data_IF_863289183075
#
_entry.id   IF_863289183075
#
_cell.length_a   1.000
_cell.length_b   1.000
_cell.length_c   1.000
_cell.angle_alpha   90.00
_cell.angle_beta   90.00
_cell.angle_gamma   90.00
#
_symmetry.space_group_name_H-M   'P 1'
#
loop_
_entity.id
_entity.type
_entity.pdbx_description
1 polymer ?
#
# COMPACT_ATOMS: atom_id res chain seq x y z
N UNK A 1 -1.08 62.54 20.95
CA UNK A 1 -0.41 61.39 20.83
C UNK A 1 0.65 60.47 20.70
N UNK A 2 1.06 59.68 21.54
CA UNK A 2 2.84 59.03 21.16
C UNK A 2 2.86 58.59 20.01
N UNK A 3 3.57 58.58 18.85
CA UNK A 3 3.66 58.08 17.53
C UNK A 3 4.71 57.22 17.75
N UNK A 4 5.45 57.38 18.42
CA UNK A 4 6.57 56.39 18.55
C UNK A 4 6.36 55.05 19.14
N UNK A 5 5.52 55.10 20.67
CA UNK A 5 4.44 54.21 20.82
C UNK A 5 3.45 53.05 19.99
N UNK A 6 2.70 54.18 18.68
CA UNK A 6 1.66 53.39 18.12
C UNK A 6 2.31 52.72 16.68
N UNK A 7 3.87 53.02 16.41
CA UNK A 7 4.91 52.56 15.53
C UNK A 7 5.30 51.21 16.01
N UNK A 8 5.56 51.47 17.53
CA UNK A 8 6.32 50.20 17.82
C UNK A 8 5.23 49.29 18.25
N UNK A 9 4.00 49.60 18.85
CA UNK A 9 3.30 48.27 18.71
C UNK A 9 3.03 48.14 17.61
N UNK A 10 2.66 48.61 16.72
CA UNK A 10 2.65 48.30 14.85
C UNK A 10 3.70 47.22 14.50
N UNK A 11 4.75 47.51 15.03
CA UNK A 11 5.92 46.45 14.45
C UNK A 11 5.91 45.36 14.86
N UNK A 12 6.10 45.36 16.33
CA UNK A 12 6.17 44.27 17.49
C UNK A 12 5.08 43.58 17.10
N UNK A 13 3.76 43.82 16.57
CA UNK A 13 2.70 43.24 16.82
C UNK A 13 2.40 42.05 15.33
N UNK A 14 3.81 42.40 14.61
CA UNK A 14 3.76 41.56 13.39
C UNK A 14 4.25 40.43 13.86
N UNK A 15 3.46 39.06 13.44
CA UNK A 15 3.69 37.65 14.05
C UNK A 15 4.33 36.89 13.14
N UNK A 16 6.17 37.60 12.70
CA UNK A 16 7.04 37.20 11.65
C UNK A 16 6.88 35.82 11.70
N UNK A 17 7.17 35.09 12.83
CA UNK A 17 7.35 33.19 13.59
C UNK A 17 6.26 32.51 12.94
N UNK A 18 5.23 33.07 13.01
CA UNK A 18 3.40 32.79 12.86
C UNK A 18 3.71 32.20 10.92
N UNK A 19 3.82 33.42 10.53
CA UNK A 19 4.08 33.08 8.41
C UNK A 19 4.84 32.36 8.28
N UNK A 20 5.55 32.31 8.95
CA UNK A 20 7.06 30.99 8.61
C UNK A 20 6.91 29.72 9.46
N UNK A 21 5.78 29.39 10.15
CA UNK A 21 5.67 28.24 11.01
C UNK A 21 5.32 27.50 10.33
N UNK A 22 4.05 27.43 9.66
CA UNK A 22 3.91 25.81 9.25
C UNK A 22 4.78 25.73 7.52
N UNK A 23 4.82 26.96 6.97
CA UNK A 23 5.49 26.55 5.49
C UNK A 23 7.08 25.59 5.76
N UNK A 24 7.51 25.72 7.13
CA UNK A 24 8.72 25.73 7.27
C UNK A 24 8.87 23.77 7.81
N UNK A 25 8.20 23.65 8.61
CA UNK A 25 7.19 22.73 9.02
C UNK A 25 7.02 21.77 7.63
N UNK A 26 6.62 21.72 7.25
CA UNK A 26 6.00 21.26 5.94
C UNK A 26 7.06 21.09 4.20
N UNK A 27 7.77 22.29 4.44
CA UNK A 27 9.04 21.70 3.57
C UNK A 27 9.83 20.57 4.04
N UNK A 28 10.35 20.58 5.34
CA UNK A 28 10.92 19.69 6.47
C UNK A 28 10.50 18.24 6.34
N UNK A 29 9.00 18.40 6.76
CA UNK A 29 8.24 16.91 6.71
C UNK A 29 8.01 16.19 5.63
N UNK A 30 7.40 16.88 4.64
CA UNK A 30 7.34 16.61 3.05
C UNK A 30 9.06 16.27 2.85
N UNK A 31 9.81 16.73 2.84
CA UNK A 31 10.86 16.47 2.36
C UNK A 31 11.57 15.07 3.39
N UNK A 32 11.30 14.99 4.44
CA UNK A 32 11.69 14.04 4.64
C UNK A 32 10.91 12.50 4.39
N UNK A 33 9.71 12.55 4.56
CA UNK A 33 8.44 11.29 3.43
C UNK A 33 8.83 11.41 2.17
N UNK A 34 9.89 12.19 1.49
CA UNK A 34 9.79 11.88 0.19
C UNK A 34 11.60 10.85 0.45
N UNK A 35 12.30 11.55 1.07
CA UNK A 35 13.53 10.33 1.47
C UNK A 35 12.94 9.17 1.89
N UNK A 36 11.91 8.80 2.45
CA UNK A 36 11.66 7.69 3.15
C UNK A 36 10.52 6.46 2.15
N UNK A 37 10.53 7.44 0.81
CA UNK A 37 9.33 7.14 -0.23
C UNK A 37 7.82 7.16 0.09
N UNK A 38 7.29 8.38 0.96
CA UNK A 38 6.03 8.59 0.69
C UNK A 38 6.07 10.12 0.53
N UNK A 39 5.18 10.50 -0.69
CA UNK A 39 5.20 11.81 -1.37
C UNK A 39 4.28 12.28 -1.18
N UNK A 40 3.90 13.72 -0.51
CA UNK A 40 2.45 13.86 -0.06
C UNK A 40 2.64 15.28 -0.97
N UNK A 41 1.28 15.02 -1.58
CA UNK A 41 0.97 16.16 -1.83
C UNK A 41 0.16 17.57 -1.78
N UNK A 42 0.86 18.42 -0.42
CA UNK A 42 0.88 19.38 -0.15
C UNK A 42 0.51 19.48 1.58
N UNK A 43 1.04 20.48 2.05
CA UNK A 43 0.59 20.59 3.96
C UNK A 43 -0.68 20.27 4.32
N UNK A 44 -1.66 21.04 3.69
CA UNK A 44 -2.91 20.19 4.15
C UNK A 44 -3.45 18.66 4.19
N UNK A 45 -3.05 17.58 3.41
CA UNK A 45 -2.99 16.76 3.31
C UNK A 45 -2.37 16.49 4.86
N UNK A 46 -1.51 16.09 5.34
CA UNK A 46 -0.80 15.97 6.66
C UNK A 46 -1.68 16.61 7.51
N UNK A 47 -2.25 17.58 7.60
CA UNK A 47 -3.14 17.67 8.84
C UNK A 47 -4.78 16.67 8.90
N UNK A 48 -4.51 16.66 7.35
CA UNK A 48 -6.00 15.54 7.33
C UNK A 48 -5.85 14.65 7.78
N UNK A 49 -4.66 13.84 7.26
CA UNK A 49 -3.75 12.48 8.14
C UNK A 49 -4.05 11.97 9.45
N UNK A 50 -4.12 13.35 10.47
CA UNK A 50 -4.00 13.04 11.76
C UNK A 50 -5.46 12.90 12.15
N UNK A 51 -6.50 13.35 11.32
CA UNK A 51 -7.69 13.06 11.62
C UNK A 51 -8.78 11.78 11.22
N UNK A 52 -7.57 10.74 10.14
CA UNK A 52 -8.62 9.82 9.94
C UNK A 52 -8.40 8.57 10.48
N UNK A 53 -9.56 8.51 10.39
CA UNK A 53 -10.30 6.89 11.77
C UNK A 53 -10.60 5.61 11.27
N UNK A 54 -11.04 6.00 9.65
CA UNK A 54 -11.00 4.61 8.60
C UNK A 54 -10.08 4.59 7.57
N UNK A 55 -9.33 3.37 7.12
CA UNK A 55 -9.02 3.17 6.18
C UNK A 55 -9.76 2.19 5.79
N UNK A 56 -9.87 2.34 4.24
CA UNK A 56 -9.95 1.10 3.22
C UNK A 56 -9.40 1.28 2.11
N UNK A 57 -8.96 -0.18 1.89
CA UNK A 57 -8.21 -0.66 0.98
C UNK A 57 -9.09 -1.67 0.12
N UNK A 58 -8.62 -1.10 -1.19
CA UNK A 58 -8.52 -2.01 -2.53
C UNK A 58 -7.69 -2.99 -2.11
N UNK A 59 -8.51 -4.33 -2.72
CA UNK A 59 -7.61 -5.90 -2.66
C UNK A 59 -6.65 -6.37 -3.50
N UNK A 60 -6.63 -5.60 -4.62
CA UNK A 60 -5.75 -6.41 -6.14
C UNK A 60 -4.55 -5.24 -6.47
N UNK A 61 -3.34 -5.75 -6.36
CA UNK A 61 -2.43 -4.49 -6.13
C UNK A 61 -2.31 -3.77 -5.14
N UNK A 62 -2.97 -3.95 -3.69
CA UNK A 62 -3.04 -2.79 -3.23
C UNK A 62 -2.34 -4.08 -1.89
N UNK A 63 -3.36 -4.51 -1.35
CA UNK A 63 -3.30 -5.70 -0.23
C UNK A 63 -2.43 -7.00 -0.30
N UNK A 64 -2.93 -6.96 -2.05
CA UNK A 64 -1.56 -8.22 -2.35
C UNK A 64 -0.82 -7.85 -3.34
N UNK A 65 0.47 -8.90 -3.73
CA UNK A 65 1.04 -8.07 -5.04
C UNK A 65 0.76 -7.82 -6.47
N UNK A 66 -0.61 -7.80 -6.43
CA UNK A 66 -0.54 -7.22 -8.11
C UNK A 66 -0.03 -8.14 -9.48
N UNK A 67 0.09 -9.37 -8.67
CA UNK A 67 1.07 -10.72 -9.67
C UNK A 67 0.27 -12.05 -9.24
N UNK A 68 -0.54 -12.59 -10.62
CA UNK A 68 -0.73 -13.64 -10.40
C UNK A 68 0.36 -14.68 -9.72
N UNK A 69 0.29 -15.77 -9.02
CA UNK A 69 1.03 -16.49 -8.44
C UNK A 69 0.30 -18.05 -8.26
N UNK A 70 1.08 -19.27 -8.61
CA UNK A 70 0.67 -20.58 -7.95
C UNK A 70 0.71 -20.43 -6.50
N UNK A 71 -0.73 -20.48 -5.93
CA UNK A 71 -0.87 -20.70 -4.53
C UNK A 71 -0.81 -22.03 -4.14
N UNK A 72 -1.20 -23.05 -4.25
CA UNK A 72 -1.52 -24.29 -4.28
C UNK A 72 -1.47 -24.98 -5.65
N UNK A 73 -0.82 -26.31 -5.52
CA UNK A 73 0.07 -27.21 -6.32
C UNK A 73 -0.42 -28.80 -5.36
N UNK A 74 -1.22 -29.31 -6.41
CA UNK A 74 -1.08 -31.23 -6.46
C UNK A 74 -1.04 -31.75 -7.23
N UNK A 75 -0.16 -33.07 -6.95
CA UNK A 75 0.36 -33.73 -8.29
C UNK A 75 -0.04 -35.11 -8.31
N UNK A 76 -0.21 -35.63 -9.09
CA UNK A 76 -1.25 -37.24 -9.27
C UNK A 76 -0.12 -38.31 -9.81
N UNK A 77 1.04 -37.79 -10.61
CA UNK A 77 1.73 -38.19 -11.42
C UNK A 77 3.01 -39.24 -10.12
N UNK A 78 3.97 -40.14 -10.90
CA UNK A 78 4.78 -40.45 -9.96
C UNK A 78 6.25 -39.61 -9.77
N UNK A 79 5.50 -38.69 -11.01
CA UNK A 79 7.23 -37.79 -10.90
C UNK A 79 6.65 -36.52 -11.18
N UNK A 80 7.07 -35.30 -10.07
CA UNK A 80 6.36 -34.40 -9.96
C UNK A 80 7.10 -33.40 -10.71
N UNK A 81 8.52 -33.31 -10.48
CA UNK A 81 9.92 -32.75 -11.41
C UNK A 81 9.55 -32.97 -13.07
N UNK A 82 8.91 -34.02 -13.45
CA UNK A 82 8.76 -34.59 -15.17
C UNK A 82 7.76 -33.55 -15.36
N UNK A 83 6.54 -34.17 -14.49
CA UNK A 83 4.82 -33.23 -14.77
C UNK A 83 5.39 -31.46 -14.88
N UNK A 84 6.33 -30.85 -13.93
CA UNK A 84 6.67 -29.68 -14.34
C UNK A 84 7.16 -29.51 -15.05
N UNK A 85 8.26 -29.80 -15.74
CA UNK A 85 8.72 -29.83 -17.31
C UNK A 85 8.15 -29.91 -18.20
N UNK A 86 7.02 -30.97 -18.21
CA UNK A 86 6.46 -30.98 -19.23
C UNK A 86 4.84 -29.90 -19.60
N UNK A 87 4.35 -29.86 -18.35
CA UNK A 87 3.53 -28.30 -18.23
C UNK A 87 4.25 -27.58 -18.56
N UNK A 88 5.72 -26.99 -17.80
CA UNK A 88 6.40 -25.46 -18.03
C UNK A 88 6.84 -25.31 -19.82
N UNK A 89 6.78 -26.38 -20.35
CA UNK A 89 7.18 -26.20 -21.78
C UNK A 89 6.45 -26.20 -22.72
N UNK A 90 5.07 -26.70 -22.30
CA UNK A 90 3.85 -25.95 -23.59
C UNK A 90 3.34 -24.50 -23.12
N UNK A 91 3.51 -24.33 -21.45
CA UNK A 91 2.87 -22.97 -21.41
C UNK A 91 3.95 -21.74 -22.08
N UNK A 92 5.09 -22.21 -21.96
CA UNK A 92 6.20 -21.21 -22.62
C UNK A 92 6.16 -21.25 -23.94
N UNK A 93 5.22 -21.75 -24.82
CA UNK A 93 5.11 -22.00 -26.48
C UNK A 93 3.74 -21.31 -26.66
N UNK A 94 2.87 -21.08 -25.50
CA UNK A 94 1.97 -19.89 -25.78
C UNK A 94 2.04 -18.22 -25.29
N UNK A 95 2.69 -18.20 -24.47
CA UNK A 95 3.10 -16.42 -24.25
C UNK A 95 1.51 -16.73 -23.15
N UNK A 96 1.12 -17.33 -22.27
CA UNK A 96 -0.29 -16.78 -21.92
C UNK A 96 -0.02 -16.23 -20.28
N UNK A 97 -0.28 -15.13 -20.12
CA UNK A 97 0.05 -14.31 -18.77
C UNK A 97 -0.62 -15.50 -17.65
N UNK A 98 -1.31 -16.08 -17.64
CA UNK A 98 -1.20 -17.52 -16.83
C UNK A 98 0.07 -18.39 -16.64
N UNK A 99 0.25 -18.82 -17.73
CA UNK A 99 0.99 -19.16 -18.54
C UNK A 99 3.15 -19.13 -17.77
N UNK A 100 2.90 -17.72 -18.10
CA UNK A 100 4.29 -17.26 -17.36
C UNK A 100 4.45 -17.24 -15.73
N UNK A 101 2.97 -17.55 -14.82
CA UNK A 101 2.65 -17.25 -13.38
C UNK A 101 3.46 -19.13 -12.77
N UNK A 102 2.17 -19.76 -14.13
CA UNK A 102 3.40 -21.39 -13.91
C UNK A 102 4.53 -21.45 -13.88
N UNK A 103 4.97 -21.13 -14.93
CA UNK A 103 6.25 -21.20 -15.40
C UNK A 103 7.39 -20.58 -14.39
N UNK A 104 7.16 -19.32 -14.03
CA UNK A 104 7.54 -18.98 -12.74
C UNK A 104 7.52 -19.59 -11.27
N UNK A 105 6.91 -20.66 -11.60
CA UNK A 105 6.52 -21.17 -10.61
C UNK A 105 7.43 -22.48 -9.99
N UNK A 106 6.93 -23.41 -11.43
CA UNK A 106 7.38 -25.06 -11.43
C UNK A 106 9.09 -24.34 -11.45
N UNK A 107 9.84 -23.48 -12.52
CA UNK A 107 11.21 -23.29 -12.65
C UNK A 107 12.10 -24.84 -12.88
N UNK A 108 11.75 -24.71 -14.01
CA UNK A 108 11.79 -25.91 -14.82
C UNK A 108 13.27 -26.58 -15.27
N UNK A 109 13.89 -27.63 -15.03
CA UNK A 109 15.44 -27.71 -15.23
C UNK A 109 15.73 -28.22 -16.55
N UNK A 110 14.87 -28.73 -17.29
CA UNK A 110 15.02 -28.43 -18.57
C UNK A 110 13.42 -28.60 -19.60
N UNK A 111 13.50 -27.53 -20.77
CA UNK A 111 12.21 -27.32 -21.62
C UNK A 111 12.08 -28.25 -22.63
N UNK A 112 11.70 -29.24 -22.62
CA UNK A 112 11.44 -30.41 -23.48
C UNK A 112 11.11 -29.42 -25.10
N UNK A 113 11.77 -29.89 -26.47
CA UNK A 113 10.74 -28.58 -27.45
C UNK A 113 9.29 -29.54 -27.70
N UNK A 114 8.38 -28.67 -27.76
CA UNK A 114 7.41 -28.30 -28.18
C UNK A 114 6.92 -28.94 -29.76
N UNK A 115 5.69 -29.45 -29.93
CA UNK A 115 4.85 -29.45 -31.04
C UNK A 115 3.84 -29.76 -31.37
N UNK A 116 3.16 -29.22 -32.47
CA UNK A 116 1.75 -29.63 -32.41
C UNK A 116 0.55 -28.75 -31.40
N UNK A 117 1.46 -27.21 -31.62
CA UNK A 117 0.61 -26.51 -30.21
C UNK A 117 -1.08 -26.11 -30.86
N UNK A 118 -2.04 -26.54 -30.13
CA UNK A 118 -2.90 -26.41 -30.62
C UNK A 118 -4.06 -25.58 -29.45
N UNK A 119 -4.11 -24.54 -29.12
CA UNK A 119 -4.99 -23.76 -28.59
C UNK A 119 -6.43 -23.42 -28.47
N UNK A 120 -7.48 -23.63 -27.82
CA UNK A 120 -8.79 -23.48 -27.50
C UNK A 120 -9.15 -23.15 -26.78
N UNK A 121 -9.65 -21.53 -27.63
CA UNK A 121 -10.06 -20.50 -26.89
C UNK A 121 -11.15 -20.57 -25.40
N UNK A 122 -11.18 -20.23 -24.07
CA UNK A 122 -11.50 -20.20 -23.31
C UNK A 122 -11.78 -21.82 -22.77
N UNK A 123 -10.73 -22.76 -22.96
CA UNK A 123 -10.74 -24.32 -22.52
C UNK A 123 -8.79 -23.97 -22.15
N UNK A 124 -7.88 -24.13 -23.06
CA UNK A 124 -6.67 -24.34 -22.79
C UNK A 124 -6.40 -24.27 -23.68
N UNK A 125 -4.58 -25.20 -23.63
CA UNK A 125 -3.92 -25.50 -24.70
C UNK A 125 -3.68 -26.82 -24.31
N UNK A 126 -3.35 -27.60 -25.85
CA UNK A 126 -2.39 -28.69 -25.52
C UNK A 126 -1.66 -28.72 -26.90
N UNK A 127 -0.39 -29.62 -26.63
CA UNK A 127 0.53 -29.75 -27.21
C UNK A 127 1.18 -31.50 -26.97
N UNK A 128 2.12 -31.34 -28.01
CA UNK A 128 3.21 -32.89 -28.24
C UNK A 128 4.15 -32.50 -27.48
N UNK A 129 5.12 -32.70 -26.17
CA UNK A 129 5.85 -32.74 -25.72
C UNK A 129 7.03 -34.45 -25.42
N UNK A 130 8.02 -34.11 -25.76
CA UNK A 130 8.99 -35.61 -26.20
C UNK A 130 7.29 -36.53 -26.75
N UNK A 131 7.31 -37.54 -26.01
CA UNK A 131 6.21 -38.58 -26.55
C UNK A 131 5.29 -38.40 -25.86
N UNK A 132 4.92 -37.62 -25.21
CA UNK A 132 3.58 -37.38 -23.90
C UNK A 132 2.73 -36.06 -24.66
N UNK A 133 1.35 -36.34 -24.69
CA UNK A 133 0.39 -35.36 -24.92
C UNK A 133 0.02 -34.33 -23.67
N UNK A 134 0.42 -33.51 -24.00
CA UNK A 134 0.29 -32.59 -22.64
C UNK A 134 -0.97 -31.61 -23.22
N UNK A 135 -1.68 -31.60 -22.07
CA UNK A 135 -3.39 -30.54 -22.31
C UNK A 135 -3.36 -29.76 -20.90
N UNK A 136 -3.27 -28.01 -21.17
CA UNK A 136 -3.46 -27.64 -19.71
C UNK A 136 -4.58 -26.41 -19.75
N UNK A 137 -5.47 -26.66 -19.28
CA UNK A 137 -6.74 -25.59 -19.65
C UNK A 137 -7.51 -25.60 -18.09
N UNK A 138 -8.53 -24.84 -18.32
CA UNK A 138 -9.77 -25.25 -17.28
C UNK A 138 -10.56 -26.68 -16.92
N UNK A 139 -11.21 -26.60 -16.32
CA UNK A 139 -12.13 -27.75 -16.37
C UNK A 139 -12.89 -28.63 -16.82
N UNK A 140 -12.66 -27.91 -18.16
CA UNK A 140 -13.46 -27.74 -19.56
C UNK A 140 -12.43 -28.94 -20.34
N UNK A 141 -11.00 -28.75 -20.23
CA UNK A 141 -10.48 -29.52 -20.85
C UNK A 141 -9.65 -31.10 -19.89
N UNK A 142 -10.51 -31.68 -19.01
CA UNK A 142 -11.01 -32.79 -18.89
C UNK A 142 -11.98 -33.84 -19.51
N UNK A 143 -11.12 -34.64 -20.05
CA UNK A 143 -11.40 -35.76 -20.79
C UNK A 143 -12.38 -37.35 -20.05
N UNK A 144 -11.27 -37.34 -19.46
CA UNK A 144 -11.75 -38.36 -18.50
C UNK A 144 -12.19 -38.74 -17.20
N UNK A 145 -12.73 -39.51 -16.29
CA UNK A 145 -14.00 -39.49 -15.25
C UNK A 145 -12.91 -39.12 -14.03
N UNK A 146 -13.02 -38.25 -12.78
CA UNK A 146 -11.72 -37.39 -12.08
C UNK A 146 -12.55 -38.81 -10.86
N UNK A 147 -11.40 -39.63 -10.12
CA UNK A 147 -11.49 -39.69 -8.65
C UNK A 147 -12.36 -38.87 -7.65
N UNK A 148 -12.58 -39.21 -6.27
CA UNK A 148 -13.26 -38.90 -5.32
C UNK A 148 -12.24 -38.05 -5.10
N UNK A 149 -10.63 -38.39 -4.94
CA UNK A 149 -9.65 -37.25 -4.18
C UNK A 149 -9.34 -36.39 -5.02
N UNK A 150 -9.18 -36.18 -6.04
CA UNK A 150 -9.29 -35.12 -7.36
C UNK A 150 -10.13 -34.13 -7.38
N UNK A 151 -11.31 -35.04 -7.14
CA UNK A 151 -12.91 -33.88 -7.45
C UNK A 151 -12.71 -33.02 -5.90
N UNK A 152 -12.25 -33.46 -5.05
CA UNK A 152 -12.12 -32.96 -3.85
C UNK A 152 -11.13 -31.94 -4.14
N UNK A 153 -10.43 -31.59 -4.93
CA UNK A 153 -8.90 -31.23 -4.54
C UNK A 153 -9.22 -29.73 -5.57
N UNK A 154 -10.06 -30.28 -6.45
CA UNK A 154 -10.64 -28.72 -7.73
C UNK A 154 -11.46 -28.38 -6.95
N UNK A 155 -12.34 -29.11 -6.58
CA UNK A 155 -13.21 -27.99 -5.54
C UNK A 155 -12.67 -26.72 -4.15
N UNK A 156 -11.64 -27.90 -3.17
CA UNK A 156 -10.84 -27.00 -2.84
C UNK A 156 -10.30 -25.75 -3.15
N UNK A 157 -9.33 -26.14 -4.40
CA UNK A 157 -9.13 -25.06 -5.30
C UNK A 157 -10.07 -23.49 -5.40
N UNK A 158 -11.18 -24.18 -6.14
CA UNK A 158 -12.13 -23.22 -6.91
C UNK A 158 -13.16 -22.73 -5.13
N UNK A 159 -13.26 -23.14 -4.42
CA UNK A 159 -13.64 -22.64 -2.69
C UNK A 159 -12.85 -21.56 -2.38
N UNK A 160 -11.03 -21.69 -2.94
CA UNK A 160 -10.34 -20.31 -2.61
C UNK A 160 -10.57 -19.68 -2.80
N UNK A 161 -11.18 -19.26 -4.45
CA UNK A 161 -11.13 -18.36 -5.16
C UNK A 161 -9.73 -18.08 -5.88
N UNK A 162 -9.06 -19.21 -5.83
CA UNK A 162 -8.16 -19.49 -6.85
C UNK A 162 -8.57 -19.18 -8.43
N UNK A 163 -8.28 -19.00 -9.37
CA UNK A 163 -8.23 -19.75 -10.79
C UNK A 163 -7.76 -20.88 -10.98
N UNK A 164 -8.41 -22.18 -11.35
CA UNK A 164 -8.28 -23.08 -11.68
C UNK A 164 -7.57 -23.75 -12.96
N UNK A 165 -6.16 -23.97 -13.14
CA UNK A 165 -5.65 -24.92 -13.93
C UNK A 165 -5.37 -25.95 -13.84
N UNK A 166 -5.49 -26.93 -14.75
CA UNK A 166 -5.59 -28.34 -14.51
C UNK A 166 -4.77 -28.89 -16.11
N UNK A 167 -3.57 -29.53 -15.44
CA UNK A 167 -2.92 -29.82 -16.44
C UNK A 167 -3.06 -31.35 -16.29
N UNK A 168 -3.21 -32.36 -17.96
CA UNK A 168 -3.15 -33.28 -17.96
C UNK A 168 -1.98 -33.91 -18.68
N UNK A 169 -1.34 -35.46 -18.52
CA UNK A 169 -0.55 -36.39 -19.29
C UNK A 169 -1.18 -37.41 -20.28
N UNK A 170 -1.47 -37.04 -21.31
CA UNK A 170 -2.20 -38.77 -21.97
C UNK A 170 -3.66 -38.81 -21.89
N UNK A 171 -4.25 -38.18 -21.50
CA UNK A 171 -5.51 -37.78 -20.69
C UNK A 171 -5.80 -38.10 -19.53
N UNK A 172 -4.81 -38.31 -18.88
CA UNK A 172 -4.95 -38.80 -17.37
C UNK A 172 -4.49 -37.43 -16.71
N UNK A 173 -5.03 -37.29 -15.49
CA UNK A 173 -5.01 -35.87 -15.15
C UNK A 173 -3.76 -35.83 -13.66
N UNK A 174 -2.48 -35.07 -13.98
CA UNK A 174 -1.14 -34.97 -14.16
C UNK A 174 -1.31 -33.82 -12.96
N UNK A 175 -1.28 -33.05 -12.75
CA UNK A 175 -1.33 -32.01 -11.60
C UNK A 175 -2.55 -30.85 -11.63
N UNK A 176 -2.96 -30.01 -10.44
CA UNK A 176 -3.92 -29.31 -10.50
C UNK A 176 -2.58 -28.42 -9.76
N UNK A 177 -3.50 -27.01 -10.63
CA UNK A 177 -3.02 -25.57 -9.78
C UNK A 177 -3.89 -24.93 -9.99
N UNK A 178 -3.91 -23.69 -8.29
CA UNK A 178 -4.61 -23.00 -7.99
C UNK A 178 -3.83 -21.64 -8.32
N UNK A 179 -4.16 -20.72 -9.09
CA UNK A 179 -3.84 -19.15 -9.50
C UNK A 179 -4.45 -18.04 -8.81
N UNK A 180 -3.55 -17.41 -7.79
CA UNK A 180 -4.25 -16.37 -7.64
C UNK A 180 -3.24 -15.08 -7.24
N UNK A 181 -3.59 -13.74 -7.79
CA UNK A 181 -2.99 -12.41 -6.35
C UNK A 181 -2.66 -12.96 -5.44
N UNK A 182 -1.22 -13.39 -4.35
CA UNK A 182 -0.99 -13.53 -2.89
C UNK A 182 -0.59 -12.31 -2.83
N UNK A 183 -1.21 -12.00 -0.98
CA UNK A 183 -1.19 -11.09 -0.25
C UNK A 183 0.55 -10.64 -0.23
N UNK A 184 0.73 -9.33 0.40
CA UNK A 184 1.74 -9.03 0.41
C UNK A 184 2.40 -9.48 1.98
N UNK A 185 3.96 -10.05 1.93
CA UNK A 185 3.94 -9.99 2.94
C UNK A 185 4.09 -9.35 3.90
N UNK A 186 3.98 -8.07 4.29
CA UNK A 186 3.52 -7.02 5.03
C UNK A 186 2.53 -6.67 5.32
N UNK A 187 1.63 -7.19 4.67
CA UNK A 187 0.09 -6.52 4.98
C UNK A 187 -0.31 -6.91 6.46
N UNK A 188 -0.08 -8.48 7.07
CA UNK A 188 -0.44 -8.28 7.99
C UNK A 188 -0.18 -7.71 9.55
N UNK A 189 1.00 -7.71 9.57
CA UNK A 189 1.84 -6.55 10.12
C UNK A 189 1.30 -5.21 9.91
N UNK A 190 0.93 -4.61 9.08
CA UNK A 190 0.29 -3.00 8.44
C UNK A 190 -1.02 -3.12 9.40
N UNK A 191 -1.69 -3.69 9.17
CA UNK A 191 -2.94 -4.03 9.40
C UNK A 191 -3.31 -4.21 11.53
N UNK A 192 -2.32 -4.85 11.67
CA UNK A 192 -1.87 -5.20 13.00
C UNK A 192 -1.47 -3.73 13.57
N UNK A 193 -0.75 -2.98 13.06
CA UNK A 193 -0.14 -1.60 13.21
C UNK A 193 -1.55 -0.30 13.21
N UNK A 194 -2.40 -0.50 12.26
CA UNK A 194 -3.55 -0.20 12.27
C UNK A 194 -4.53 -0.28 13.12
N UNK A 195 -5.12 -1.07 13.71
CA UNK A 195 -5.28 -1.72 14.74
C UNK A 195 -5.43 -1.16 15.90
N UNK A 196 -4.03 -1.33 16.18
CA UNK A 196 -3.52 -0.87 17.49
C UNK A 196 -3.46 0.58 17.57
N UNK A 197 -3.21 1.02 16.52
CA UNK A 197 -3.09 2.87 16.48
C UNK A 197 -5.25 3.05 16.58
N UNK A 198 -5.94 2.36 17.09
CA UNK A 198 -7.32 2.46 16.95
C UNK A 198 -7.85 2.57 15.48
N UNK A 199 -7.62 2.56 14.17
CA UNK A 199 -8.15 2.76 13.15
C UNK A 199 -8.70 1.51 12.53
N UNK A 200 -9.79 1.41 12.26
CA UNK A 200 -11.18 0.55 11.44
C UNK A 200 -10.66 0.64 10.04
N UNK A 201 -10.69 -0.84 10.17
CA UNK A 201 -9.50 -1.25 8.88
C UNK A 201 -10.76 -1.86 7.36
N UNK A 202 -10.96 -1.54 6.54
CA UNK A 202 -12.02 -2.28 5.66
C UNK A 202 -11.35 -2.53 4.07
N UNK A 203 -11.58 -3.93 3.69
CA UNK A 203 -11.70 -4.27 2.62
C UNK A 203 -12.64 -3.88 1.30
N UNK A 204 -12.08 -3.07 0.27
CA UNK A 204 -13.05 -3.29 -0.84
C UNK A 204 -12.32 -3.93 -1.98
N UNK A 205 -13.16 -4.90 -2.57
CA UNK A 205 -12.77 -5.82 -3.96
C UNK A 205 -14.24 -6.19 -4.90
N UNK A 206 -13.27 -6.30 -6.51
CA UNK A 206 -14.30 -6.78 -6.91
C UNK A 206 -14.53 -8.42 -7.02
N UNK A 207 -13.81 -8.98 -6.68
CA UNK A 207 -13.84 -10.57 -6.16
C UNK A 207 -15.06 -10.92 -5.46
N UNK A 208 -16.06 -11.86 -5.30
CA UNK A 208 -17.09 -12.20 -4.75
C UNK A 208 -16.73 -12.61 -3.24
N UNK A 209 -17.85 -11.69 -2.33
CA UNK A 209 -17.81 -11.93 -1.25
C UNK A 209 -17.25 -13.06 -0.14
N UNK A 210 -17.55 -14.38 -0.50
CA UNK A 210 -16.94 -14.99 -0.17
C UNK A 210 -15.18 -15.58 -0.22
N UNK A 211 -14.98 -15.43 -1.39
CA UNK A 211 -13.29 -15.28 -1.84
C UNK A 211 -12.62 -14.10 -0.99
N UNK A 212 -13.21 -13.02 -0.70
CA UNK A 212 -12.64 -12.00 0.34
C UNK A 212 -12.40 -12.61 1.43
N UNK A 213 -13.87 -12.86 1.97
CA UNK A 213 -13.64 -13.45 3.25
C UNK A 213 -13.02 -14.53 3.60
N UNK A 214 -12.94 -15.66 2.53
CA UNK A 214 -11.92 -16.49 3.30
C UNK A 214 -10.49 -16.06 3.35
N UNK A 215 -10.35 -15.96 2.20
CA UNK A 215 -8.56 -14.77 2.05
C UNK A 215 -7.95 -14.20 2.80
N UNK A 216 -9.30 -13.28 3.35
CA UNK A 216 -9.15 -11.90 4.84
C UNK A 216 -9.30 -12.77 5.84
N UNK A 217 -9.68 -13.68 5.84
CA UNK A 217 -9.99 -15.02 7.32
C UNK A 217 -9.25 -14.44 8.59
N UNK A 218 -7.77 -15.12 8.24
CA UNK A 218 -6.70 -14.70 8.99
C UNK A 218 -6.02 -13.15 9.46
N UNK A 219 -6.66 -12.34 8.57
CA UNK A 219 -6.27 -11.00 9.02
C UNK A 219 -7.22 -10.32 9.98
N UNK A 220 -6.47 -9.08 10.33
CA UNK A 220 -7.10 -8.60 11.47
C UNK A 220 -7.83 -7.05 10.59
N UNK A 221 -8.95 -7.37 10.12
CA UNK A 221 -9.48 -6.48 9.59
C UNK A 221 -10.96 -6.58 10.13
N UNK A 222 -11.85 -5.00 10.21
CA UNK A 222 -13.05 -4.54 10.61
C UNK A 222 -13.80 -5.49 9.83
N UNK A 223 -14.17 -5.29 8.61
CA UNK A 223 -14.68 -5.37 7.51
C UNK A 223 -14.65 -6.08 6.11
N UNK A 224 -15.34 -6.74 5.48
CA UNK A 224 -15.04 -7.18 4.38
C UNK A 224 -16.03 -6.76 3.05
N UNK A 225 -15.88 -6.16 2.24
CA UNK A 225 -17.27 -6.14 1.25
C UNK A 225 -16.47 -6.45 -0.32
N UNK A 226 -17.19 -7.54 -0.91
CA UNK A 226 -16.70 -8.16 -2.40
C UNK A 226 -17.92 -7.70 -2.77
N UNK A 227 -17.92 -8.30 -4.35
CA UNK A 227 -18.61 -8.09 -5.58
C UNK A 227 -19.07 -6.62 -5.93
N UNK A 228 -17.79 -5.90 -5.76
CA UNK A 228 -17.95 -4.62 -5.71
C UNK A 228 -17.78 -4.17 -7.09
N UNK A 229 -18.09 -2.74 -8.07
CA UNK A 229 -17.72 -2.67 -9.02
C UNK A 229 -16.76 -1.14 -8.78
N UNK A 230 -16.34 -0.46 -9.47
CA UNK A 230 -15.69 1.10 -8.74
C UNK A 230 -16.63 2.18 -8.49
N UNK A 231 -17.87 2.27 -9.15
CA UNK A 231 -18.49 3.12 -8.66
C UNK A 231 -19.17 2.99 -7.07
N UNK A 232 -19.11 1.34 -6.55
CA UNK A 232 -19.46 1.00 -5.35
C UNK A 232 -18.67 1.31 -4.36
N UNK A 233 -17.18 1.07 -4.80
CA UNK A 233 -16.31 1.16 -3.93
C UNK A 233 -16.64 2.64 -3.73
N UNK A 234 -17.20 4.10 -4.58
CA UNK A 234 -16.70 5.22 -4.16
C UNK A 234 -17.88 5.15 -3.22
N UNK A 235 -19.47 4.93 -3.51
CA UNK A 235 -20.85 4.58 -2.57
C UNK A 235 -20.37 4.16 -1.32
N UNK A 236 -19.01 2.98 -0.83
CA UNK A 236 -19.02 2.68 0.62
C UNK A 236 -18.04 4.12 0.96
N UNK A 237 -17.24 4.14 0.46
CA UNK A 237 -16.53 5.72 1.29
C UNK A 237 -17.48 6.67 1.50
N UNK A 238 -18.80 7.01 -0.01
CA UNK A 238 -19.44 8.16 0.79
C UNK A 238 -20.47 7.68 2.02
N UNK A 239 -20.96 6.87 2.18
CA UNK A 239 -21.33 6.23 3.13
C UNK A 239 -20.90 6.12 4.39
N UNK A 240 -19.26 5.88 4.62
CA UNK A 240 -18.99 6.20 5.73
C UNK A 240 -18.79 7.82 6.01
N UNK A 241 -18.09 8.39 5.15
CA UNK A 241 -18.22 9.57 5.51
C UNK A 241 -19.38 10.47 6.09
N UNK A 242 -20.73 10.42 5.41
CA UNK A 242 -21.79 10.37 5.90
C UNK A 242 -21.98 10.47 7.42
N UNK A 243 -21.58 9.10 8.20
CA UNK A 243 -21.83 8.49 9.09
C UNK A 243 -20.89 9.90 9.99
N UNK A 244 -19.85 10.21 8.90
CA UNK A 244 -18.96 11.09 9.76
C UNK A 244 -17.22 10.47 9.93
N UNK A 245 -17.33 9.34 9.48
CA UNK A 245 -16.11 8.97 9.43
C UNK A 245 -14.93 9.62 8.54
N UNK A 246 -14.17 9.72 8.96
CA UNK A 246 -12.50 10.43 8.27
C UNK A 246 -11.93 9.03 7.42
N UNK A 247 -12.27 9.10 6.23
CA UNK A 247 -12.01 7.86 5.07
C UNK A 247 -10.59 8.16 4.31
N UNK A 248 -9.74 7.60 4.79
CA UNK A 248 -8.63 7.38 3.97
C UNK A 248 -8.96 6.27 2.90
N UNK A 249 -8.77 6.29 1.51
CA UNK A 249 -8.59 4.89 0.69
C UNK A 249 -7.29 4.29 0.16
N UNK A 250 -6.92 3.15 0.07
CA UNK A 250 -5.40 2.86 -0.16
C UNK A 250 -5.63 2.12 -1.28
N UNK A 251 -5.17 2.45 -2.62
CA UNK A 251 -5.40 1.32 -4.19
C UNK A 251 -4.28 1.46 -4.58
N UNK A 252 -4.01 1.00 -5.91
CA UNK A 252 -2.87 0.59 -6.76
C UNK A 252 -3.20 2.16 -7.63
N UNK A 253 -4.46 3.04 -7.85
CA UNK A 253 -4.45 4.17 -8.50
C UNK A 253 -4.57 3.75 -9.90
N UNK A 254 -4.43 2.65 -10.60
CA UNK A 254 -5.27 2.00 -12.09
C UNK A 254 -6.61 1.94 -12.42
N UNK A 255 -7.43 1.17 -11.55
CA UNK A 255 -8.58 1.34 -11.43
C UNK A 255 -9.14 1.74 -10.40
N UNK A 256 -8.83 2.32 -9.24
CA UNK A 256 -9.36 3.30 -7.98
C UNK A 256 -9.09 4.49 -8.33
N UNK A 257 -8.91 5.06 -9.53
CA UNK A 257 -9.11 6.99 -9.40
C UNK A 257 -9.77 7.41 -8.77
N UNK A 258 -11.47 7.48 -8.89
CA UNK A 258 -12.61 7.44 -8.19
C UNK A 258 -12.74 7.53 -7.28
N UNK A 259 -12.41 6.38 -6.47
CA UNK A 259 -11.83 6.28 -4.72
C UNK A 259 -10.84 7.01 -4.32
N UNK A 260 -9.68 7.02 -4.73
CA UNK A 260 -8.98 7.84 -4.45
C UNK A 260 -8.99 9.37 -4.37
N UNK A 261 -9.73 10.15 -5.27
CA UNK A 261 -10.16 11.45 -5.33
C UNK A 261 -11.33 11.56 -4.42
N UNK A 262 -12.74 10.60 -4.12
CA UNK A 262 -13.35 10.57 -3.18
C UNK A 262 -13.03 10.35 -1.46
N UNK A 263 -12.28 10.02 -1.26
CA UNK A 263 -11.58 9.53 -0.01
C UNK A 263 -11.45 11.36 0.66
N UNK A 264 -11.16 11.30 2.42
CA UNK A 264 -10.98 12.81 2.81
C UNK A 264 -9.09 12.81 2.12
N UNK A 265 -8.45 11.28 2.28
CA UNK A 265 -7.15 11.19 1.83
C UNK A 265 -7.30 10.27 1.10
N UNK A 266 -6.74 9.89 -0.19
CA UNK A 266 -6.41 9.44 -0.64
C UNK A 266 -4.74 8.89 -1.25
N UNK A 267 -4.82 7.62 -1.18
CA UNK A 267 -3.48 6.56 -1.17
C UNK A 267 -3.43 6.14 -2.38
N UNK A 268 -1.67 5.73 -2.99
CA UNK A 268 -1.44 5.21 -4.10
C UNK A 268 -0.59 4.62 -3.51
N UNK A 269 -0.35 3.24 -4.23
CA UNK A 269 0.93 2.38 -4.11
C UNK A 269 1.31 2.58 -5.75
N UNK A 270 3.06 2.78 -5.00
CA UNK A 270 3.73 3.52 -6.65
C UNK A 270 3.59 2.51 -7.66
N UNK A 271 3.03 1.18 -7.90
CA UNK A 271 3.35 -0.15 -8.80
C UNK A 271 2.28 0.87 -9.96
N UNK A 272 1.34 1.94 -9.54
CA UNK A 272 -0.10 2.68 -10.83
C UNK A 272 0.62 4.16 -10.82
N UNK A 273 2.47 4.70 -10.66
CA UNK A 273 2.32 6.06 -10.03
C UNK A 273 1.77 7.12 -11.82
N UNK A 274 1.92 6.24 -12.79
CA UNK A 274 1.68 7.43 -14.18
C UNK A 274 0.32 7.33 -14.33
N UNK A 275 -0.61 6.79 -13.36
CA UNK A 275 -2.33 6.98 -13.05
C UNK A 275 -2.64 7.87 -11.91
N UNK A 276 -1.74 8.31 -10.55
CA UNK A 276 -2.43 7.81 -9.70
C UNK A 276 -1.80 9.31 -9.27
N UNK A 277 -0.77 10.01 -10.21
CA UNK A 277 -0.27 10.78 -9.79
C UNK A 277 -0.72 12.14 -10.27
N UNK A 278 -1.95 12.00 -10.84
CA UNK A 278 -2.84 12.99 -10.57
C UNK A 278 -4.26 12.99 -9.84
N UNK A 279 -4.66 12.03 -9.15
CA UNK A 279 -5.66 11.59 -8.56
C UNK A 279 -5.28 11.34 -6.87
N UNK A 280 -4.15 10.79 -6.62
CA UNK A 280 -3.83 10.72 -5.21
C UNK A 280 -3.11 11.84 -4.47
N UNK A 281 -3.61 11.82 -3.06
CA UNK A 281 -3.00 13.02 -2.36
C UNK A 281 -1.72 12.61 -1.53
N UNK A 282 -1.54 11.18 -1.91
CA UNK A 282 -0.18 10.50 -1.27
C UNK A 282 0.23 9.26 -1.72
N UNK A 283 1.37 9.10 -2.25
CA UNK A 283 2.13 8.35 -3.06
C UNK A 283 3.25 7.52 -2.19
N UNK A 284 2.86 6.09 -2.41
CA UNK A 284 3.61 5.28 -1.38
C UNK A 284 4.95 5.04 -2.70
N UNK A 285 6.01 5.76 -3.11
CA UNK A 285 7.12 5.20 -4.33
C UNK A 285 7.68 3.80 -3.74
N UNK A 286 7.75 3.48 -2.68
CA UNK A 286 8.86 1.80 -2.98
C UNK A 286 7.46 0.86 -2.49
N UNK A 287 6.52 1.18 -3.07
CA UNK A 287 4.49 0.22 -2.69
C UNK A 287 4.86 -0.97 -0.98
N UNK A 288 5.71 -0.11 -0.46
CA UNK A 288 6.09 -1.05 0.99
C UNK A 288 4.61 -0.61 1.91
N UNK A 289 3.84 -1.24 2.60
CA UNK A 289 2.35 -0.87 2.84
C UNK A 289 2.99 -0.41 4.79
N UNK A 290 4.16 -1.10 5.10
CA UNK A 290 4.81 -0.46 5.83
C UNK A 290 4.79 1.10 6.39
N UNK A 291 4.95 1.68 5.47
CA UNK A 291 5.17 2.91 5.13
C UNK A 291 3.61 3.94 5.32
N UNK A 292 2.25 3.10 5.71
CA UNK A 292 1.36 3.66 5.84
C UNK A 292 1.35 4.33 6.94
N UNK A 293 2.15 3.09 8.59
CA UNK A 293 2.63 3.41 9.83
C UNK A 293 3.73 4.50 9.98
N UNK A 294 4.23 4.55 8.77
CA UNK A 294 5.20 5.84 8.83
C UNK A 294 4.39 7.39 8.88
N UNK A 295 3.54 7.19 7.80
CA UNK A 295 2.64 7.93 7.26
C UNK A 295 1.97 8.91 8.09
N UNK A 296 1.23 8.35 8.91
CA UNK A 296 0.51 8.28 10.36
C UNK A 296 1.30 8.93 11.30
N UNK A 297 2.75 8.48 11.88
CA UNK A 297 3.53 9.09 12.71
C UNK A 297 4.12 10.25 11.86
N UNK A 298 4.50 10.84 11.08
CA UNK A 298 4.63 11.79 10.53
C UNK A 298 3.90 12.49 10.63
N UNK A 299 2.75 12.54 9.51
CA UNK A 299 1.38 13.90 9.93
C UNK A 299 1.07 14.21 11.12
N UNK A 300 1.01 12.93 12.33
CA UNK A 300 1.03 13.36 14.00
C UNK A 300 1.93 14.69 14.07
N UNK A 301 3.13 14.02 13.77
CA UNK A 301 4.76 15.08 14.20
C UNK A 301 4.60 16.58 13.70
N UNK A 302 3.76 16.28 12.69
CA UNK A 302 3.64 17.98 11.15
C UNK A 302 2.87 18.58 12.34
N UNK A 303 1.52 17.93 12.56
CA UNK A 303 0.50 18.51 13.29
C UNK A 303 0.79 19.26 14.53
N UNK A 304 1.94 18.36 15.64
CA UNK A 304 2.18 18.56 16.54
C UNK A 304 2.85 19.69 16.21
N UNK A 305 4.30 19.93 15.71
CA UNK A 305 5.51 20.71 15.35
C UNK A 305 4.71 22.25 14.81
N UNK A 306 3.63 21.97 14.26
CA UNK A 306 2.86 23.37 13.48
C UNK A 306 2.06 24.05 14.62
N UNK A 307 1.61 23.61 15.72
CA UNK A 307 0.66 23.72 16.66
C UNK A 307 1.45 24.42 17.97
N UNK A 308 3.09 23.97 17.90
CA UNK A 308 4.00 24.69 18.94
C UNK A 308 4.59 25.65 18.19
N UNK A 309 4.80 25.78 16.59
CA UNK A 309 4.81 26.98 16.12
C UNK A 309 3.87 27.82 16.33
N UNK A 310 2.44 27.93 16.14
CA UNK A 310 1.67 28.52 16.23
C UNK A 310 1.92 29.26 17.64
N UNK A 311 2.16 28.17 18.83
CA UNK A 311 2.24 28.75 20.70
C UNK A 311 3.26 29.60 20.82
N UNK A 312 4.85 29.46 19.90
CA UNK A 312 5.43 29.76 19.84
C UNK A 312 5.48 31.59 19.35
N UNK A 313 5.16 31.57 18.46
CA UNK A 313 4.59 32.94 17.85
C UNK A 313 3.43 34.04 18.17
N UNK A 314 2.79 33.60 18.81
CA UNK A 314 1.03 34.17 19.18
C UNK A 314 2.17 34.57 20.79
N UNK A 315 2.37 33.45 21.50
CA UNK A 315 3.31 34.06 22.63
C UNK A 315 4.20 35.03 22.95
N UNK A 316 5.23 34.64 21.73
CA UNK A 316 6.42 36.08 21.53
C UNK A 316 5.59 37.19 21.31
N UNK A 317 4.19 37.33 20.74
CA UNK A 317 4.04 38.42 20.44
C UNK A 317 3.05 38.91 21.53
N UNK A 318 2.26 38.25 22.27
CA UNK A 318 1.85 38.52 23.51
C UNK A 318 2.88 38.87 24.37
N UNK A 319 3.80 38.35 25.08
CA UNK A 319 4.87 39.03 25.47
C UNK A 319 5.47 39.94 25.47
N UNK A 320 5.59 40.46 23.73
CA UNK A 320 6.67 41.72 23.08
C UNK A 320 5.67 42.83 23.65
N UNK A 321 3.99 42.41 23.21
CA UNK A 321 3.17 43.85 23.64
C UNK A 321 2.80 44.10 25.20
N UNK A 322 2.74 42.90 26.13
CA UNK A 322 2.63 42.95 27.34
C UNK A 322 4.10 44.02 27.96
N UNK A 323 5.12 43.44 27.45
CA UNK A 323 6.59 44.25 27.85
C UNK A 323 6.66 45.79 27.42
N UNK A 324 5.86 46.04 26.21
CA UNK A 324 6.50 47.24 25.58
C UNK A 324 5.23 47.91 26.60
N UNK A 325 3.88 47.23 27.32
CA UNK A 325 2.95 48.08 27.88
C UNK A 325 3.67 48.73 29.69
N UNK A 326 4.20 47.65 30.28
CA UNK A 326 4.85 47.84 31.45
C UNK A 326 6.39 48.76 31.15
N UNK A 327 7.08 48.62 30.06
CA UNK A 327 8.58 49.65 29.87
C UNK A 327 9.18 48.54 30.38
N UNK A 328 9.09 47.31 30.25
CA UNK A 328 10.17 46.52 29.84
C UNK A 328 11.25 46.79 28.77
N UNK A 329 10.15 46.19 27.40
CA UNK A 329 10.75 46.01 26.07
C UNK A 329 10.69 47.48 25.41
N UNK A 330 11.73 48.07 24.71
CA UNK A 330 12.06 48.87 23.46
C UNK A 330 11.71 48.33 21.93
N UNK A 331 12.04 49.58 21.21
CA UNK A 331 11.74 48.66 19.86
C UNK A 331 13.11 48.25 19.40
N UNK A 332 14.17 48.03 20.10
CA UNK A 332 15.38 47.50 19.39
C UNK A 332 15.12 45.96 19.87
N UNK A 333 14.88 45.85 21.12
CA UNK A 333 14.93 44.71 22.08
C UNK A 333 14.09 44.23 21.54
N UNK A 334 12.65 44.55 21.13
CA UNK A 334 11.72 43.78 21.05
C UNK A 334 11.73 43.18 19.66
N UNK A 335 12.07 43.99 18.60
CA UNK A 335 12.36 43.26 17.32
C UNK A 335 13.56 42.35 17.37
N UNK A 336 14.90 42.37 18.31
CA UNK A 336 15.73 41.04 18.27
C UNK A 336 15.01 39.80 18.78
N UNK A 337 14.33 40.10 20.10
CA UNK A 337 13.57 38.83 20.43
C UNK A 337 12.38 38.42 19.27
N UNK A 338 12.26 39.04 18.76
CA UNK A 338 11.13 38.14 17.50
C UNK A 338 11.78 37.97 16.20
N UNK A 339 13.21 38.00 16.17
CA UNK A 339 13.93 37.65 15.34
C UNK A 339 14.46 35.99 15.39
N UNK A 340 14.88 36.15 16.71
CA UNK A 340 15.10 34.91 17.88
C UNK A 340 14.28 34.01 18.09
N UNK A 341 12.32 34.40 17.96
CA UNK A 341 11.36 33.95 17.77
C UNK A 341 11.40 32.72 16.41
N UNK A 342 11.43 33.48 15.38
CA UNK A 342 11.75 33.00 13.64
C UNK A 342 12.90 32.08 13.79
N UNK A 343 13.95 32.55 14.45
CA UNK A 343 15.04 31.30 14.64
C UNK A 343 14.96 30.20 15.39
N UNK A 344 14.11 30.21 16.41
CA UNK A 344 13.39 29.25 17.34
C UNK A 344 12.60 28.38 16.71
N UNK A 345 11.35 28.91 16.17
CA UNK A 345 10.18 27.99 15.33
C UNK A 345 11.15 27.24 13.90
N UNK A 346 12.08 28.05 12.97
CA UNK A 346 12.84 27.11 12.44
C UNK A 346 13.47 25.55 13.10
N UNK A 347 14.46 26.03 14.07
CA UNK A 347 15.21 24.65 14.70
C UNK A 347 14.13 23.70 14.82
N UNK A 348 12.86 23.85 15.83
CA UNK A 348 11.68 23.31 15.96
C UNK A 348 11.17 22.52 14.50
N UNK A 349 11.24 23.13 13.76
CA UNK A 349 10.60 22.79 12.38
C UNK A 349 11.69 21.70 11.95
N UNK A 350 13.22 21.56 12.16
CA UNK A 350 13.99 20.91 11.52
C UNK A 350 14.15 19.38 12.53
N UNK A 351 13.43 19.77 13.59
CA UNK A 351 13.06 18.33 14.59
C UNK A 351 12.47 17.34 13.97
N UNK A 352 11.68 17.54 12.61
CA UNK A 352 10.98 16.52 11.66
C UNK A 352 12.13 15.89 10.95
N UNK A 353 13.36 16.07 10.59
CA UNK A 353 14.23 15.67 9.56
C UNK A 353 14.71 14.41 10.18
N UNK A 354 14.72 14.17 11.72
CA UNK A 354 15.07 13.01 12.24
C UNK A 354 13.96 11.86 12.76
N UNK A 355 13.94 10.38 12.34
CA UNK A 355 13.26 9.46 12.46
C UNK A 355 13.33 9.38 14.41
N UNK A 356 12.55 9.08 15.11
CA UNK A 356 12.67 8.61 16.62
C UNK A 356 12.53 7.12 16.28
N UNK A 357 13.76 7.01 16.88
CA UNK A 357 14.55 5.51 17.58
C UNK A 357 13.30 4.20 17.01
N UNK A 358 12.29 4.65 17.73
CA UNK A 358 11.42 3.47 18.18
C UNK A 358 10.63 2.74 16.09
N UNK A 359 11.02 3.79 15.33
CA UNK A 359 10.46 3.26 13.98
C UNK A 359 11.59 3.03 12.77
N UNK A 360 12.51 3.13 13.38
CA UNK A 360 13.89 2.50 12.74
C UNK A 360 13.51 1.41 12.52
N UNK A 361 13.06 0.38 13.81
CA UNK A 361 12.76 -1.11 13.56
C UNK A 361 11.86 -1.11 12.51
N UNK A 362 11.13 -0.39 12.20
CA UNK A 362 9.95 -0.81 11.02
C UNK A 362 10.12 -0.67 9.89
N UNK A 363 11.61 -0.02 9.50
CA UNK A 363 12.22 -0.27 8.63
C UNK A 363 13.64 -1.26 8.12
N UNK A 364 14.43 -1.54 9.65
CA UNK A 364 15.51 -2.47 9.77
C UNK A 364 14.83 -3.64 9.73
N UNK A 365 13.54 -4.02 9.80
CA UNK A 365 13.10 -5.42 9.41
C UNK A 365 13.25 -6.17 8.37
N UNK A 366 14.27 -5.90 7.43
CA UNK A 366 14.78 -6.28 5.87
C UNK A 366 15.74 -5.92 5.93
N UNK A 367 16.97 -5.24 6.58
CA UNK A 367 18.05 -5.46 6.30
C UNK A 367 18.67 -6.23 7.20
N UNK A 368 18.32 -7.01 8.46
CA UNK A 368 18.71 -8.15 8.79
C UNK A 368 18.27 -9.73 7.63
N UNK A 369 17.20 -9.58 7.03
CA UNK A 369 16.88 -10.79 6.38
C UNK A 369 17.95 -11.22 5.16
N UNK A 370 17.72 -9.77 4.52
CA UNK A 370 18.40 -9.61 3.40
C UNK A 370 19.79 -10.25 3.37
N UNK A 371 20.35 -9.98 4.29
CA UNK A 371 21.73 -10.09 5.02
C UNK A 371 22.34 -11.40 5.33
N UNK A 372 21.54 -12.15 5.87
CA UNK A 372 21.06 -13.85 6.14
C UNK A 372 21.46 -14.24 5.02
N UNK A 373 20.58 -14.34 4.56
CA UNK A 373 20.80 -15.14 2.78
C UNK A 373 21.73 -15.21 1.95
N UNK A 374 22.57 -14.20 1.95
CA UNK A 374 23.48 -14.00 1.12
C UNK A 374 25.09 -14.56 1.71
N UNK A 375 24.97 -15.07 3.24
CA UNK A 375 26.30 -15.56 4.18
C UNK A 375 26.56 -17.18 4.20
N UNK A 376 25.49 -17.75 3.58
CA UNK A 376 25.31 -18.98 4.04
C UNK A 376 26.07 -20.08 2.37
N UNK A 377 26.62 -19.23 1.76
CA UNK A 377 27.27 -19.73 0.65
C UNK A 377 28.88 -19.55 0.27
N UNK A 378 29.43 -19.73 1.45
CA UNK A 378 31.07 -20.09 1.09
C UNK A 378 31.66 -21.10 1.40
#
# INVERSE_FOLDING_TARGET
QNVRLAITILVLGCPGALVIGAPVSNVVGLGFGAKHGILIKGGDVATKLDQIDTVMFDKTGTLTQGKISVATAQYWANDDAKVAELVAAVEQATAHPLGQALVAYLKPQTTPAVTDVKVTRGIGVQAQVADHTVSIGNQKSLTQPLTTAQQVAIQNVIKSGASLVVATIDGKLAAVYGLRDQLRTDTPGMLATLQANGKKTVVLSGDSQAVVEHMMADLPLSQTHGGLLPVDKVTAIKAAQAHGEKVMFVGDGINDGPALAQADVGVAMGSGMDVAIDTADVILTSSRLTNLGVLFDLAKRMDNNIKQNLVIAIGTVALLLSGLLIGLVDMASGMLFHEISILLVIANALRLRHTPRKLQNLTTIKDAAAQTVNNEGK
#
